data_IF_597742336164
#
_entry.id   IF_597742336164
#
_cell.length_a   1.000
_cell.length_b   1.000
_cell.length_c   1.000
_cell.angle_alpha   90.00
_cell.angle_beta   90.00
_cell.angle_gamma   90.00
#
_symmetry.space_group_name_H-M   'P 1'
#
loop_
_entity.id
_entity.type
_entity.pdbx_description
1 polymer ?
#
# COMPACT_ATOMS: atom_id res chain seq x y z
N UNK A 1 -21.26 5.19 24.59
CA UNK A 1 -20.04 5.21 24.34
C UNK A 1 -19.48 4.13 23.31
N UNK A 2 -19.26 4.46 21.97
CA UNK A 2 -19.22 3.54 21.06
C UNK A 2 -17.72 2.44 21.28
N UNK A 3 -18.24 1.31 20.54
CA UNK A 3 -17.03 0.02 20.91
C UNK A 3 -15.95 1.20 20.47
N UNK A 4 -15.33 1.69 19.25
CA UNK A 4 -13.85 2.49 18.97
C UNK A 4 -14.01 3.09 19.89
N UNK A 5 -14.54 4.12 20.80
CA UNK A 5 -14.71 4.95 21.95
C UNK A 5 -13.81 4.29 23.24
N UNK A 6 -14.43 2.97 23.52
CA UNK A 6 -14.18 2.75 24.37
C UNK A 6 -13.14 1.95 24.07
N UNK A 7 -12.46 1.14 23.41
CA UNK A 7 -11.07 0.81 22.67
C UNK A 7 -9.72 1.71 22.81
N UNK A 8 -10.17 2.79 22.12
CA UNK A 8 -9.41 4.49 22.27
C UNK A 8 -9.26 4.60 23.88
N UNK A 9 -10.27 4.90 24.83
CA UNK A 9 -10.37 4.99 26.25
C UNK A 9 -9.09 3.93 26.60
N UNK A 10 -9.67 2.68 26.37
CA UNK A 10 -8.57 2.02 26.90
C UNK A 10 -6.84 1.92 26.39
N UNK A 11 -6.77 2.06 25.74
CA UNK A 11 -4.98 2.46 24.54
C UNK A 11 -4.74 3.61 25.67
N UNK A 12 -5.76 4.85 25.65
CA UNK A 12 -4.84 5.72 26.43
C UNK A 12 -4.66 5.57 28.16
N UNK A 13 -5.33 4.71 28.43
CA UNK A 13 -4.87 3.99 29.58
C UNK A 13 -3.83 3.27 30.18
N UNK A 14 -3.39 2.62 28.70
CA UNK A 14 -2.19 1.67 28.74
C UNK A 14 -1.04 2.37 28.89
N UNK A 15 -1.12 3.22 27.81
CA UNK A 15 0.18 4.64 27.23
C UNK A 15 0.55 5.39 28.48
N UNK A 16 -0.87 5.46 29.88
CA UNK A 16 -0.48 6.37 30.55
C UNK A 16 0.52 5.92 31.82
N UNK A 17 0.20 4.08 31.85
CA UNK A 17 0.95 3.46 32.61
C UNK A 17 2.69 3.31 32.60
N UNK A 18 3.61 4.42 33.29
CA UNK A 18 4.60 4.06 33.21
C UNK A 18 5.48 2.70 33.12
N UNK A 19 5.27 1.64 33.30
CA UNK A 19 5.72 0.78 32.56
C UNK A 19 5.73 0.34 30.66
N UNK A 20 4.67 1.04 31.09
CA UNK A 20 4.55 0.93 29.16
C UNK A 20 5.11 1.97 28.35
N UNK A 21 5.45 3.43 29.14
CA UNK A 21 6.43 4.53 28.93
C UNK A 21 7.61 3.75 28.29
N UNK A 22 8.16 3.55 29.29
CA UNK A 22 9.39 2.58 29.85
C UNK A 22 9.73 1.28 28.60
N UNK A 23 8.94 0.73 28.14
CA UNK A 23 9.00 -0.48 27.05
C UNK A 23 8.58 0.24 25.61
N UNK A 24 9.13 -0.50 24.65
CA UNK A 24 9.06 -0.08 23.04
C UNK A 24 7.59 -0.20 22.86
N UNK A 25 6.67 -0.64 23.39
CA UNK A 25 5.26 -0.43 23.10
C UNK A 25 4.51 0.81 22.94
N UNK A 26 4.94 1.92 22.95
CA UNK A 26 4.06 3.10 23.00
C UNK A 26 3.91 3.16 21.46
N UNK A 27 4.86 2.77 20.45
CA UNK A 27 4.84 3.24 19.20
C UNK A 27 4.08 1.96 18.49
N UNK A 28 4.10 1.00 19.55
CA UNK A 28 2.50 -0.06 18.65
C UNK A 28 1.68 0.45 19.03
N UNK A 29 1.73 1.02 20.22
CA UNK A 29 -0.34 1.41 20.83
C UNK A 29 -0.20 3.03 20.16
N UNK A 30 0.04 3.69 19.68
CA UNK A 30 0.05 4.49 18.94
C UNK A 30 -0.34 4.04 17.04
N UNK A 31 0.20 3.47 16.79
CA UNK A 31 0.05 2.64 15.34
C UNK A 31 -1.55 2.15 15.29
N UNK A 32 -1.87 1.72 16.51
CA UNK A 32 -3.12 0.88 16.93
C UNK A 32 -4.16 1.98 17.02
N UNK A 33 -4.01 2.42 17.61
CA UNK A 33 -5.01 4.11 17.93
C UNK A 33 -4.72 4.84 16.99
N UNK A 34 -4.18 5.10 15.70
CA UNK A 34 -4.52 5.52 14.61
C UNK A 34 -4.76 5.13 13.20
N UNK A 35 -4.67 3.41 13.56
CA UNK A 35 -5.60 2.63 12.94
C UNK A 35 -7.72 2.28 13.31
N UNK A 36 -7.76 2.43 14.06
CA UNK A 36 -8.64 2.71 15.04
C UNK A 36 -9.52 3.47 14.43
N UNK A 37 -8.81 4.71 14.90
CA UNK A 37 -9.15 5.94 14.01
C UNK A 37 -9.23 6.56 12.70
N UNK A 38 -8.68 5.95 11.61
CA UNK A 38 -8.48 5.61 10.38
C UNK A 38 -9.97 5.56 10.10
N UNK A 39 -10.83 6.65 9.25
CA UNK A 39 -11.58 6.08 8.24
C UNK A 39 -11.84 5.64 6.92
N UNK A 40 -10.60 5.15 6.57
CA UNK A 40 -10.34 4.63 5.72
C UNK A 40 -9.78 3.39 5.19
N UNK A 41 -10.29 2.37 4.67
CA UNK A 41 -10.33 1.06 5.28
C UNK A 41 -8.87 0.78 3.77
N UNK A 42 -7.75 0.28 4.47
CA UNK A 42 -6.66 0.04 3.71
C UNK A 42 -6.42 -1.32 3.30
N UNK A 43 -6.27 -1.48 2.14
CA UNK A 43 -5.80 -3.30 1.66
C UNK A 43 -4.24 -3.10 1.04
N UNK A 44 -3.86 -3.79 1.62
CA UNK A 44 -2.16 -3.56 0.85
C UNK A 44 -2.19 -5.00 0.01
N UNK A 45 -1.51 -4.65 -1.02
CA UNK A 45 -1.40 -6.22 -2.33
C UNK A 45 0.13 -6.17 -2.49
N UNK A 46 0.76 -7.46 -1.64
CA UNK A 46 1.68 -7.67 -1.68
C UNK A 46 2.28 -8.68 -2.37
N UNK A 47 3.67 -9.24 -2.32
CA UNK A 47 3.86 -10.45 -3.20
C UNK A 47 5.74 -10.27 -3.77
N UNK A 48 6.15 -11.71 -4.29
CA UNK A 48 7.14 -11.35 -5.16
C UNK A 48 7.04 -10.57 -6.24
N UNK A 49 8.62 -9.96 -7.10
CA UNK A 49 8.59 -9.43 -7.94
C UNK A 49 8.23 -9.99 -9.45
N UNK A 50 7.14 -9.56 -10.31
CA UNK A 50 6.33 -10.10 -11.30
C UNK A 50 5.77 -11.45 -10.79
N UNK A 51 5.01 -11.38 -9.38
CA UNK A 51 3.90 -11.41 -9.71
C UNK A 51 2.33 -11.22 -9.54
N UNK A 52 2.80 -10.24 -10.81
CA UNK A 52 1.66 -9.61 -11.48
C UNK A 52 0.63 -8.79 -10.25
N UNK A 53 1.36 -8.04 -9.35
CA UNK A 53 0.40 -6.74 -8.44
C UNK A 53 -0.11 -6.40 -8.96
N UNK A 54 0.50 -5.05 -9.95
CA UNK A 54 -0.38 -4.07 -10.70
C UNK A 54 -1.21 -4.34 -11.54
N UNK A 55 -0.78 -5.53 -12.38
CA UNK A 55 -1.97 -5.94 -13.01
C UNK A 55 -3.31 -6.54 -12.61
N UNK A 56 -2.87 -7.11 -11.67
CA UNK A 56 -4.22 -7.55 -10.45
C UNK A 56 -5.20 -6.36 -9.86
N UNK A 57 -4.38 -5.44 -9.56
CA UNK A 57 -4.95 -4.43 -9.03
C UNK A 57 -5.98 -3.59 -10.46
N UNK A 58 -5.16 -3.54 -11.30
CA UNK A 58 -5.74 -3.12 -12.36
C UNK A 58 -7.09 -3.53 -12.98
N UNK A 59 -7.21 -4.96 -12.93
CA UNK A 59 -8.36 -5.82 -12.88
C UNK A 59 -9.71 -5.46 -11.80
N UNK A 60 -9.11 -5.41 -11.24
CA UNK A 60 -10.17 -4.65 -9.63
C UNK A 60 -10.93 -3.64 -9.92
N UNK A 61 -9.90 -2.15 -10.58
CA UNK A 61 -9.88 -1.05 -10.59
C UNK A 61 -10.92 -0.87 -11.93
N UNK A 62 -10.85 -1.66 -12.92
CA UNK A 62 -11.76 -1.93 -14.01
C UNK A 62 -10.90 -0.94 -14.85
N UNK A 63 -9.43 -0.39 -14.65
CA UNK A 63 -9.22 0.45 -15.51
C UNK A 63 -7.32 0.10 -15.09
N UNK A 64 -6.87 0.71 -15.99
CA UNK A 64 -5.19 0.53 -16.52
C UNK A 64 -4.19 1.61 -15.99
N UNK A 65 -4.53 1.69 -14.72
CA UNK A 65 -3.75 3.10 -14.23
C UNK A 65 -2.57 2.52 -13.39
N UNK A 66 -2.14 1.05 -13.57
CA UNK A 66 -0.51 1.15 -12.44
C UNK A 66 0.73 0.67 -13.68
N UNK A 67 0.13 0.31 -14.88
CA UNK A 67 1.03 0.27 -16.07
C UNK A 67 2.61 0.97 -16.80
N UNK A 68 2.45 2.05 -16.12
CA UNK A 68 3.68 2.28 -16.20
C UNK A 68 4.25 3.31 -14.68
N UNK A 69 3.53 2.98 -13.48
CA UNK A 69 4.30 3.45 -12.46
C UNK A 69 5.80 2.13 -11.92
N UNK A 70 5.24 1.54 -12.62
CA UNK A 70 6.36 -0.15 -12.08
C UNK A 70 7.53 0.15 -12.82
N UNK A 71 8.72 0.68 -12.67
CA UNK A 71 10.16 0.09 -13.10
C UNK A 71 10.16 -0.74 -11.93
N UNK A 72 10.94 -1.66 -12.53
CA UNK A 72 11.84 -2.99 -11.60
C UNK A 72 12.49 -2.11 -10.74
N UNK A 73 13.01 -0.81 -10.34
CA UNK A 73 14.21 -0.39 -9.56
C UNK A 73 13.41 0.51 -8.63
N UNK A 74 11.97 0.73 -8.51
CA UNK A 74 11.15 1.77 -8.02
C UNK A 74 10.83 1.65 -6.76
N UNK A 75 11.26 2.10 -5.06
CA UNK A 75 10.77 1.91 -4.17
C UNK A 75 9.64 2.50 -4.05
N UNK A 76 9.17 3.09 -5.19
CA UNK A 76 7.74 3.88 -4.70
C UNK A 76 6.39 3.22 -4.28
N UNK A 77 5.78 3.68 -3.32
CA UNK A 77 4.21 3.24 -3.23
C UNK A 77 3.21 4.03 -3.81
N UNK A 78 2.51 3.10 -4.64
CA UNK A 78 1.49 3.65 -5.14
C UNK A 78 -0.49 3.39 -4.62
N UNK A 79 -0.39 4.51 -3.85
CA UNK A 79 -1.95 4.57 -3.24
C UNK A 79 -3.26 4.94 -4.33
N UNK A 80 -3.82 4.19 -4.34
CA UNK A 80 -5.34 4.02 -5.48
C UNK A 80 -6.36 4.25 -4.33
N UNK A 81 -6.68 5.53 -4.27
CA UNK A 81 -8.25 6.17 -3.34
C UNK A 81 -9.35 5.76 -4.50
N UNK A 82 -10.36 4.75 -3.65
CA UNK A 82 -11.55 4.83 -4.41
C UNK A 82 -12.15 6.20 -3.99
N UNK A 83 -13.03 6.96 -4.26
CA UNK A 83 -13.28 7.92 -4.59
C UNK A 83 -15.05 8.40 -5.42
N UNK A 84 -16.05 8.83 -4.69
CA UNK A 84 -17.23 9.08 -5.44
C UNK A 84 -17.02 9.73 -6.89
N UNK A 85 -17.85 9.05 -7.79
CA UNK A 85 -17.98 10.04 -8.52
C UNK A 85 -18.33 11.70 -9.14
N UNK A 86 -18.62 12.08 -8.04
CA UNK A 86 -18.60 13.38 -7.39
C UNK A 86 -17.74 14.02 -7.21
N UNK A 87 -16.41 13.49 -6.89
CA UNK A 87 -15.19 14.00 -6.15
C UNK A 87 -14.57 14.80 -7.01
N UNK A 88 -14.07 15.89 -6.80
CA UNK A 88 -13.08 17.24 -7.63
C UNK A 88 -11.99 16.56 -8.16
N UNK A 89 -11.64 15.28 -7.25
CA UNK A 89 -9.72 14.76 -7.34
C UNK A 89 -10.40 13.38 -8.56
N UNK A 90 -11.57 12.88 -8.57
CA UNK A 90 -11.72 12.08 -10.01
C UNK A 90 -11.18 11.69 -10.92
N UNK A 91 -10.28 11.17 -11.03
CA UNK A 91 -9.24 10.85 -12.38
C UNK A 91 -8.37 11.50 -12.43
N UNK A 92 -7.49 12.50 -11.17
CA UNK A 92 -6.09 12.78 -10.62
C UNK A 92 -5.08 12.07 -10.61
N UNK A 93 -4.43 12.14 -10.30
CA UNK A 93 -3.10 12.12 -9.51
C UNK A 93 -2.21 12.96 -8.69
N UNK A 94 -1.47 12.57 -7.04
CA UNK A 94 -0.46 13.43 -7.31
C UNK A 94 0.73 12.62 -6.57
N UNK A 95 1.87 13.11 -7.22
CA UNK A 95 3.16 12.79 -6.65
C UNK A 95 3.76 13.54 -6.35
N UNK A 96 4.46 12.29 -4.88
CA UNK A 96 5.25 13.20 -3.82
C UNK A 96 6.30 12.51 -3.96
N UNK A 97 7.61 13.48 -3.78
CA UNK A 97 8.76 13.70 -3.68
C UNK A 97 9.75 13.54 -2.54
N UNK A 98 10.63 12.86 -2.55
CA UNK A 98 11.96 12.44 -1.30
C UNK A 98 12.04 13.47 -0.27
N UNK A 99 12.56 14.91 -1.36
CA UNK A 99 12.51 15.86 -0.78
C UNK A 99 10.98 16.96 -0.51
N UNK A 100 9.99 16.38 -0.32
CA UNK A 100 8.70 17.12 0.22
C UNK A 100 8.27 17.65 -0.98
N UNK A 101 8.57 17.75 -2.14
CA UNK A 101 7.95 18.73 -2.86
C UNK A 101 6.42 17.71 -3.38
N UNK A 102 5.33 18.47 -3.78
CA UNK A 102 4.36 17.47 -4.80
C UNK A 102 4.18 17.88 -6.01
N UNK A 103 3.64 17.47 -7.04
CA UNK A 103 2.90 17.29 -8.49
C UNK A 103 1.64 17.09 -8.30
N UNK A 104 0.44 17.78 -8.48
CA UNK A 104 -0.59 17.63 -9.19
C UNK A 104 -1.11 17.47 -10.43
N UNK A 105 -1.30 16.02 -11.18
CA UNK A 105 -1.58 15.85 -12.49
C UNK A 105 -3.22 15.87 -12.70
N UNK A 106 -3.52 16.43 -13.37
CA UNK A 106 -5.11 16.51 -13.65
C UNK A 106 -5.43 15.41 -14.62
N UNK A 107 -4.67 14.46 -14.96
CA UNK A 107 -5.23 13.67 -15.80
C UNK A 107 -4.24 12.37 -15.74
N UNK A 108 -4.71 10.68 -15.56
CA UNK A 108 -3.94 10.13 -15.30
C UNK A 108 -3.02 9.70 -16.71
N UNK A 109 -2.88 10.04 -18.09
CA UNK A 109 -2.08 9.70 -18.87
C UNK A 109 -0.53 9.97 -18.82
N UNK A 110 -0.97 11.55 -18.07
CA UNK A 110 0.80 12.23 -17.88
C UNK A 110 1.15 11.83 -16.68
N UNK A 111 1.05 10.92 -16.10
CA UNK A 111 1.75 10.49 -15.23
C UNK A 111 2.76 8.90 -16.15
N UNK A 112 2.93 8.84 -17.29
CA UNK A 112 3.22 7.78 -18.13
C UNK A 112 4.66 8.46 -18.03
N UNK A 113 4.73 10.32 -17.83
CA UNK A 113 5.49 11.07 -18.38
C UNK A 113 6.82 11.02 -17.37
N UNK A 114 5.92 10.82 -16.03
CA UNK A 114 6.98 11.30 -14.60
C UNK A 114 7.55 9.81 -14.46
N UNK A 115 7.20 8.77 -14.71
CA UNK A 115 7.03 7.50 -14.55
C UNK A 115 7.91 6.30 -15.27
N UNK A 116 8.50 6.64 -17.01
CA UNK A 116 9.06 6.43 -17.65
C UNK A 116 10.59 6.72 -17.40
N UNK A 117 11.22 5.81 -18.20
CA UNK A 117 13.00 5.50 -17.10
C UNK A 117 13.71 6.64 -18.19
N UNK A 118 12.71 6.97 -19.46
CA UNK A 118 13.51 7.99 -20.12
C UNK A 118 13.86 9.58 -20.14
N UNK A 119 13.73 9.74 -18.84
CA UNK A 119 14.37 11.38 -18.48
C UNK A 119 15.41 11.28 -18.13
N UNK A 120 16.54 11.98 -18.46
CA UNK A 120 17.45 12.08 -18.70
C UNK A 120 18.19 12.53 -16.84
N UNK A 121 17.35 12.46 -16.27
CA UNK A 121 17.17 12.48 -14.71
C UNK A 121 16.69 11.62 -14.08
N UNK A 122 16.82 10.93 -13.13
CA UNK A 122 16.25 9.70 -12.27
C UNK A 122 15.30 9.79 -11.37
N UNK A 123 14.50 10.53 -12.45
CA UNK A 123 12.87 11.10 -11.81
C UNK A 123 12.34 10.31 -10.31
N UNK A 124 12.41 9.02 -11.34
CA UNK A 124 11.56 8.11 -10.54
C UNK A 124 12.27 7.32 -9.23
N UNK A 125 13.81 7.84 -9.36
CA UNK A 125 13.99 7.23 -8.10
C UNK A 125 13.66 8.09 -7.01
N UNK A 126 13.54 9.34 -7.36
CA UNK A 126 13.19 10.68 -6.37
C UNK A 126 11.83 10.64 -5.31
N UNK A 127 10.73 9.73 -6.28
CA UNK A 127 9.43 9.65 -6.14
C UNK A 127 9.72 9.05 -4.84
N UNK A 128 8.72 9.35 -4.00
CA UNK A 128 8.59 8.78 -2.97
C UNK A 128 7.14 8.00 -2.58
N UNK A 129 5.57 8.38 -3.26
CA UNK A 129 4.77 8.08 -3.80
C UNK A 129 4.26 9.00 -4.69
N UNK A 130 3.04 7.59 -4.91
CA UNK A 130 1.96 8.55 -5.83
C UNK A 130 0.75 8.04 -5.25
N UNK A 131 -0.15 9.38 -5.32
CA UNK A 131 -1.82 9.00 -4.86
C UNK A 131 -2.76 8.76 -6.35
N UNK A 132 -3.40 8.26 -6.65
CA UNK A 132 -4.48 7.77 -7.82
C UNK A 132 -6.03 7.92 -7.21
N UNK A 133 -6.80 8.88 -8.02
CA UNK A 133 -8.09 9.02 -7.30
C UNK A 133 -8.81 8.44 -8.37
N UNK A 134 -9.35 7.30 -8.14
CA UNK A 134 -10.46 6.49 -9.40
C UNK A 134 -11.97 6.07 -8.54
N UNK A 135 -12.86 6.04 -9.39
CA UNK A 135 -14.11 5.55 -9.01
C UNK A 135 -14.29 4.31 -9.40
N UNK A 136 -14.20 3.16 -8.47
CA UNK A 136 -14.20 1.46 -9.27
C UNK A 136 -15.35 0.92 -8.33
N UNK A 137 -15.51 0.91 -7.11
CA UNK A 137 -16.37 0.52 -6.12
C UNK A 137 -17.50 1.56 -5.75
N UNK A 138 -18.60 1.06 -5.51
CA UNK A 138 -20.08 1.96 -5.09
C UNK A 138 -19.88 1.57 -3.76
N UNK A 139 -19.59 2.18 -2.98
CA UNK A 139 -19.40 1.74 -1.40
C UNK A 139 -19.48 3.44 -0.97
N UNK A 140 -19.83 3.20 -0.10
CA UNK A 140 -19.89 4.56 1.02
C UNK A 140 -18.86 4.91 2.07
N UNK A 141 -17.92 3.72 2.13
CA UNK A 141 -16.22 3.74 2.67
C UNK A 141 -15.44 4.05 2.31
N UNK A 142 -14.79 4.98 2.22
CA UNK A 142 -13.35 5.43 1.97
C UNK A 142 -12.28 4.23 1.56
N UNK A 143 -12.04 3.77 0.93
CA UNK A 143 -11.07 2.39 0.26
C UNK A 143 -9.60 3.01 -0.37
N UNK A 144 -8.46 2.92 0.26
CA UNK A 144 -7.25 2.95 -0.64
C UNK A 144 -6.71 1.24 -0.57
N UNK A 145 -6.54 1.27 -2.05
CA UNK A 145 -5.76 0.37 -2.31
C UNK A 145 -4.15 0.32 -2.75
N UNK A 146 -3.05 -0.51 -1.77
CA UNK A 146 -1.87 -0.06 -1.95
C UNK A 146 -1.07 -0.81 -2.46
N UNK A 147 -0.71 -0.80 -3.92
CA UNK A 147 0.37 -1.21 -4.41
C UNK A 147 1.42 -1.02 -3.87
N UNK A 148 2.49 -1.98 -3.88
CA UNK A 148 3.96 -2.05 -3.05
C UNK A 148 4.59 -2.62 -3.71
N UNK A 149 5.95 -2.43 -3.25
CA UNK A 149 7.07 -2.79 -4.05
C UNK A 149 7.58 -4.33 -3.68
N UNK A 150 8.19 -5.19 -5.36
CA UNK A 150 8.46 -6.33 -4.89
C UNK A 150 9.60 -7.26 -3.96
N UNK A 151 8.95 -7.72 -2.95
CA UNK A 151 9.53 -8.46 -2.02
C UNK A 151 11.13 -8.71 -2.01
N UNK A 152 11.37 -9.45 -3.59
CA UNK A 152 12.55 -9.92 -4.01
C UNK A 152 13.69 -8.44 -4.86
N UNK A 153 12.90 -7.24 -4.12
CA UNK A 153 13.71 -6.25 -4.46
C UNK A 153 15.30 -6.34 -3.72
N UNK A 154 16.67 -5.58 -5.14
CA UNK A 154 17.54 -5.67 -4.32
C UNK A 154 18.05 -4.79 -3.33
N UNK A 155 16.91 -4.26 -2.81
CA UNK A 155 17.33 -3.60 -1.63
C UNK A 155 15.93 -3.77 -0.44
N UNK A 156 17.12 -3.44 0.83
CA UNK A 156 16.66 -3.57 1.87
C UNK A 156 15.20 -2.54 2.26
N UNK A 157 15.98 -1.63 1.56
CA UNK A 157 14.49 -0.45 1.37
C UNK A 157 13.64 -0.88 1.14
N UNK A 158 13.48 -1.80 -0.18
CA UNK A 158 12.10 -2.00 -0.42
C UNK A 158 11.10 -2.87 0.50
N UNK A 159 11.92 -3.58 1.29
CA UNK A 159 11.36 -4.85 2.13
C UNK A 159 10.70 -3.83 3.11
N UNK A 160 11.65 -2.86 4.22
CA UNK A 160 11.31 -1.74 4.80
C UNK A 160 10.00 -0.94 4.75
N UNK A 161 9.72 -0.56 3.48
CA UNK A 161 8.78 0.32 2.99
C UNK A 161 7.53 -0.51 2.60
N UNK A 162 7.70 -2.01 2.37
CA UNK A 162 6.37 -2.91 1.98
C UNK A 162 6.29 -3.17 3.65
N UNK A 163 7.16 -3.45 4.45
CA UNK A 163 6.12 -3.49 6.26
C UNK A 163 5.99 -2.81 6.81
N UNK A 164 6.28 -1.39 6.43
CA UNK A 164 5.45 -0.19 7.07
C UNK A 164 4.48 -0.17 6.69
N UNK A 165 3.81 -0.11 4.97
CA UNK A 165 2.79 0.00 4.34
C UNK A 165 1.67 -1.55 4.97
N UNK A 166 2.17 -2.66 5.39
CA UNK A 166 1.29 -3.50 5.84
C UNK A 166 1.07 -3.04 7.54
N UNK A 167 2.23 -2.75 8.10
CA UNK A 167 1.40 -2.22 9.48
C UNK A 167 0.04 -1.40 9.50
N UNK A 168 -0.02 -0.34 8.39
CA UNK A 168 -0.74 0.62 7.92
C UNK A 168 -2.07 0.01 7.60
N UNK A 169 -2.01 -1.00 7.23
CA UNK A 169 -2.97 -2.23 6.26
C UNK A 169 -3.94 -2.52 7.62
N UNK A 170 -5.52 -2.36 6.82
CA UNK A 170 -6.31 -2.82 7.39
C UNK A 170 -6.39 -4.91 7.16
N UNK A 171 -6.45 -5.14 5.75
CA UNK A 171 -5.98 -6.36 5.42
C UNK A 171 -4.84 -6.33 4.03
N UNK A 172 -4.50 -7.87 4.43
CA UNK A 172 -3.60 -7.56 2.89
C UNK A 172 -3.98 -9.00 2.11
N UNK A 173 -3.55 -8.57 0.63
CA UNK A 173 -3.81 -9.57 -0.61
C UNK A 173 -2.55 -9.93 -1.00
N UNK A 174 -1.97 -11.25 -0.02
CA UNK A 174 -0.47 -11.90 -0.78
C UNK A 174 -0.94 -12.52 -2.26
N UNK A 175 -0.06 -12.05 -2.92
CA UNK A 175 -0.14 -12.60 -4.57
C UNK A 175 0.42 -13.37 -4.69
N UNK A 176 0.50 -14.50 -4.96
CA UNK A 176 1.46 -15.75 -5.83
C UNK A 176 1.72 -16.10 -7.28
N UNK A 177 3.01 -15.93 -7.68
CA UNK A 177 3.45 -16.09 -9.00
C UNK A 177 2.72 -17.47 -9.18
N UNK A 178 2.46 -17.55 -10.47
CA UNK A 178 1.72 -19.36 -10.96
C UNK A 178 2.61 -20.84 -10.17
N UNK A 179 4.09 -20.55 -10.15
CA UNK A 179 4.63 -21.27 -9.86
C UNK A 179 3.94 -21.89 -8.72
N UNK A 180 3.22 -21.12 -7.90
CA UNK A 180 2.81 -21.58 -6.32
C UNK A 180 3.72 -20.78 -5.48
N UNK A 181 4.02 -21.47 -4.06
CA UNK A 181 4.83 -20.57 -2.95
C UNK A 181 6.14 -21.58 -3.44
N UNK A 182 6.97 -20.75 -3.39
CA UNK A 182 8.62 -21.08 -3.02
C UNK A 182 9.16 -20.61 -1.67
N UNK A 183 10.03 -20.93 -1.56
CA UNK A 183 10.53 -21.09 -0.04
C UNK A 183 10.86 -19.15 0.33
N UNK A 184 11.38 -18.52 -0.41
CA UNK A 184 10.82 -16.42 0.05
C UNK A 184 9.88 -16.73 0.21
N UNK A 185 8.85 -17.12 -0.10
CA UNK A 185 7.34 -16.69 0.21
C UNK A 185 7.00 -16.67 1.89
N UNK A 186 7.39 -18.29 2.18
CA UNK A 186 6.94 -18.54 3.13
C UNK A 186 7.96 -18.27 4.60
N UNK A 187 9.07 -17.21 4.06
CA UNK A 187 9.81 -16.79 5.07
C UNK A 187 9.57 -15.31 5.15
N UNK A 188 8.94 -14.83 3.78
CA UNK A 188 8.08 -13.30 4.56
C UNK A 188 7.11 -13.39 5.12
N UNK A 189 5.96 -14.38 4.08
CA UNK A 189 5.20 -14.42 4.97
C UNK A 189 4.95 -14.80 6.81
N UNK A 190 6.31 -15.57 7.17
CA UNK A 190 6.15 -15.85 8.51
C UNK A 190 7.12 -14.13 9.33
N UNK A 191 7.31 -13.55 8.60
CA UNK A 191 7.76 -11.78 8.84
C UNK A 191 6.60 -11.00 8.75
N UNK A 192 5.52 -11.57 8.17
CA UNK A 192 4.27 -10.62 7.58
C UNK A 192 3.22 -10.92 8.68
N UNK A 193 3.33 -11.96 9.25
CA UNK A 193 2.11 -12.50 10.58
C UNK A 193 2.86 -11.88 11.54
N UNK A 194 3.69 -11.72 11.87
CA UNK A 194 3.66 -10.34 13.06
C UNK A 194 2.96 -9.20 13.18
N UNK A 195 2.80 -8.34 12.01
CA UNK A 195 1.86 -7.27 12.00
C UNK A 195 0.66 -7.09 11.18
N UNK A 196 0.57 -8.44 10.86
CA UNK A 196 -0.98 -8.48 10.47
C UNK A 196 -1.32 -9.89 10.12
N UNK A 197 -2.49 -10.39 10.41
CA UNK A 197 -3.06 -11.67 10.60
C UNK A 197 -4.35 -11.58 9.55
N UNK A 198 -4.93 -10.57 8.90
CA UNK A 198 -6.41 -10.83 7.93
C UNK A 198 -5.34 -10.86 6.38
N UNK A 199 -4.91 -12.07 6.10
CA UNK A 199 -4.55 -12.56 4.75
C UNK A 199 -5.42 -12.81 3.54
N UNK A 200 -5.42 -12.34 2.30
CA UNK A 200 -6.39 -13.16 1.28
C UNK A 200 -4.59 -13.65 0.61
N UNK A 201 -4.78 -15.12 0.35
CA UNK A 201 -3.77 -15.46 -0.80
C UNK A 201 -4.50 -15.85 -1.74
N UNK A 202 -4.23 -14.90 -3.48
CA UNK A 202 -4.03 -15.55 -4.62
C UNK A 202 -3.10 -16.06 -4.91
N UNK A 203 -3.41 -17.35 -5.65
CA UNK A 203 -2.43 -17.53 -6.61
C UNK A 203 -3.24 -16.84 -8.25
N UNK A 204 -2.07 -15.88 -9.11
CA UNK A 204 -2.46 -15.59 -10.56
C UNK A 204 -1.43 -16.25 -10.96
N UNK A 205 -1.36 -16.33 -12.80
CA UNK A 205 -1.20 -16.67 -13.91
C UNK A 205 -1.37 -18.55 -13.81
N UNK A 206 -2.10 -18.73 -13.30
CA UNK A 206 -2.81 -20.14 -13.67
C UNK A 206 -3.08 -20.92 -14.55
N UNK A 207 -3.41 -20.19 -15.26
CA UNK A 207 -3.76 -20.18 -16.66
C UNK A 207 -2.47 -20.00 -17.45
N UNK A 208 -1.04 -20.33 -17.09
CA UNK A 208 0.34 -20.48 -17.46
C UNK A 208 0.72 -21.78 -17.13
N UNK A 209 0.36 -22.74 -16.29
CA UNK A 209 1.03 -23.66 -15.49
C UNK A 209 0.56 -24.99 -16.51
#
# INVERSE_FOLDING_TARGET
MSRIENINFQINKLKSLKAVQKSGYMAELSTLSDRLNDKVFRLAVVGEFSSGKSTFINAIIGKDVLKHAATETTATVTYIYNVPVTDNRLNTCVIEYIDGNTVNLSDLDKLREYTTVNSEINVAESIKSVSIYVSFLNVDYPIVITDTPGLNGIADKHREITLNEIKKAHACIYLLSGNGLKSTDFDFIRILLNYQRKFIFIQNFIDCV
#
